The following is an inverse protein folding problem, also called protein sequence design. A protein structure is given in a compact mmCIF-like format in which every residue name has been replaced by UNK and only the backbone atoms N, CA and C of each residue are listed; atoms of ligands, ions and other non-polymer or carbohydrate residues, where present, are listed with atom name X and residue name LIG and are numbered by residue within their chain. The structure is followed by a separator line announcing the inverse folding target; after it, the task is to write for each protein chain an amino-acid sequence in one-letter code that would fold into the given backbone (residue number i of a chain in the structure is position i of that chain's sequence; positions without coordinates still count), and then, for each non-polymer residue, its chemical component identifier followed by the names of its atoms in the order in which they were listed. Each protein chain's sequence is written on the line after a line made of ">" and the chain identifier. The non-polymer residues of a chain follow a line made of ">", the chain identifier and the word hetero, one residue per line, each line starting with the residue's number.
data_IF_568626106822
#
_entry.id   IF_568626106822
#
_cell.length_a   1.000
_cell.length_b   1.000
_cell.length_c   1.000
_cell.angle_alpha   90.00
_cell.angle_beta   90.00
_cell.angle_gamma   90.00
#
_symmetry.space_group_name_H-M   'P 1'
#
loop_
_entity.id
_entity.type
_entity.pdbx_description
1 polymer ?
#
# COMPACT_ATOMS: atom_id res chain seq x y z
N UNK A 1 0.24 -19.29 -10.45
CA UNK A 1 -0.77 -18.88 -10.22
C UNK A 1 -1.21 -17.19 -8.56
N UNK A 2 -1.61 -16.37 -9.32
CA UNK A 2 -1.47 -15.22 -8.59
C UNK A 2 -2.77 -15.09 -7.03
N UNK A 3 -2.20 -15.19 -5.98
CA UNK A 3 -2.88 -15.90 -4.81
C UNK A 3 -4.08 -14.35 -4.65
N UNK A 4 -5.06 -13.81 -5.16
CA UNK A 4 -6.12 -12.91 -4.98
C UNK A 4 -6.97 -12.95 -3.92
N UNK A 5 -6.96 -14.26 -3.46
CA UNK A 5 -7.82 -14.27 -2.08
C UNK A 5 -6.36 -13.82 -1.00
N UNK A 6 -5.52 -14.24 -0.85
CA UNK A 6 -4.72 -13.84 -0.36
C UNK A 6 -4.04 -12.04 -0.37
N UNK A 7 -4.53 -11.92 -1.13
CA UNK A 7 -3.88 -10.55 -1.26
C UNK A 7 -5.41 -9.89 -0.72
N UNK A 8 -6.48 -9.78 -0.76
CA UNK A 8 -8.08 -9.19 0.08
C UNK A 8 -7.91 -9.51 1.36
N UNK A 9 -7.59 -10.55 1.93
CA UNK A 9 -7.50 -10.45 2.87
C UNK A 9 -6.31 -9.30 3.95
N UNK A 10 -5.35 -8.90 2.91
CA UNK A 10 -4.70 -7.68 3.38
C UNK A 10 -4.95 -6.54 3.32
N UNK A 11 -6.12 -6.45 2.81
CA UNK A 11 -6.75 -5.05 2.20
C UNK A 11 -7.39 -4.52 3.40
N UNK A 12 -7.97 -4.76 4.43
CA UNK A 12 -8.60 -4.31 5.85
C UNK A 12 -7.59 -4.12 6.47
N UNK A 13 -6.37 -4.15 6.36
CA UNK A 13 -5.00 -4.50 7.33
C UNK A 13 -4.57 -3.08 6.96
N UNK A 14 -4.56 -2.09 6.09
CA UNK A 14 -4.22 -0.80 5.62
C UNK A 14 -5.26 0.55 5.70
N UNK A 15 -6.56 -0.53 5.97
CA UNK A 15 -7.55 0.65 5.97
C UNK A 15 -7.53 1.75 7.24
N UNK A 16 -7.83 2.46 7.98
CA UNK A 16 -7.89 3.13 9.41
C UNK A 16 -6.93 4.01 9.42
N UNK A 17 -6.29 4.59 10.59
CA UNK A 17 -5.51 5.31 10.64
C UNK A 17 -4.04 5.00 10.81
N UNK A 18 -3.02 4.87 10.40
CA UNK A 18 -1.62 4.57 10.75
C UNK A 18 -0.65 4.92 10.51
N UNK A 19 0.50 4.91 10.87
CA UNK A 19 1.84 5.06 10.68
C UNK A 19 2.62 4.34 9.46
N UNK A 20 2.51 5.14 8.60
CA UNK A 20 2.85 4.30 6.97
C UNK A 20 4.40 4.52 6.79
N UNK A 21 5.13 4.72 7.67
CA UNK A 21 6.39 4.51 7.56
C UNK A 21 7.38 3.54 6.75
N UNK A 22 6.57 2.25 6.96
CA UNK A 22 7.10 1.23 6.48
C UNK A 22 6.81 1.23 4.67
N UNK A 23 5.76 2.18 3.84
CA UNK A 23 5.57 2.38 2.83
C UNK A 23 6.06 3.40 2.47
N UNK A 24 7.10 4.44 2.75
CA UNK A 24 7.44 5.62 2.57
C UNK A 24 8.52 5.33 1.69
N UNK A 25 8.59 6.58 0.98
CA UNK A 25 10.33 6.48 0.17
C UNK A 25 11.72 7.15 0.64
N UNK A 26 12.42 5.63 1.39
CA UNK A 26 13.81 6.38 2.35
C UNK A 26 14.49 7.99 1.76
N UNK A 27 14.27 8.32 2.66
CA UNK A 27 15.13 9.92 2.75
C UNK A 27 13.77 10.80 2.31
N UNK A 28 12.50 10.59 2.40
CA UNK A 28 11.83 11.67 1.83
C UNK A 28 11.65 12.46 3.09
N UNK A 29 11.08 12.33 4.02
CA UNK A 29 10.83 13.07 4.69
C UNK A 29 12.03 13.68 5.98
N UNK A 30 12.17 14.73 6.59
CA UNK A 30 13.26 15.12 7.12
C UNK A 30 12.58 15.11 8.52
N UNK A 31 13.53 14.03 9.28
CA UNK A 31 13.21 13.46 10.56
C UNK A 31 13.28 14.33 11.71
N UNK A 32 13.63 15.41 11.37
CA UNK A 32 13.72 16.84 12.76
C UNK A 32 12.96 17.31 13.01
N UNK A 33 12.12 17.32 11.65
CA UNK A 33 10.20 17.79 11.77
C UNK A 33 9.54 16.89 12.55
N UNK A 34 9.23 17.52 14.26
CA UNK A 34 8.51 16.68 14.57
C UNK A 34 6.79 17.15 15.17
N UNK A 35 6.83 18.47 13.96
CA UNK A 35 5.31 19.31 13.63
C UNK A 35 4.50 18.25 12.75
N UNK A 36 3.38 18.28 12.59
CA UNK A 36 2.34 18.22 11.94
C UNK A 36 1.64 16.72 12.34
N UNK A 37 1.70 15.79 10.61
CA UNK A 37 0.91 14.55 10.85
C UNK A 37 1.84 13.56 10.57
N UNK A 38 3.48 14.24 10.17
CA UNK A 38 4.38 12.88 10.32
C UNK A 38 4.05 11.88 8.98
N UNK A 39 4.40 10.48 8.93
CA UNK A 39 3.79 9.91 8.46
C UNK A 39 2.45 8.89 8.39
N UNK A 40 1.70 9.19 9.67
CA UNK A 40 0.35 9.31 9.66
C UNK A 40 -0.75 9.58 9.08
N UNK A 41 -1.11 8.55 8.26
CA UNK A 41 -1.98 8.89 7.38
C UNK A 41 -3.14 8.00 7.59
N UNK A 42 -4.70 8.45 6.97
CA UNK A 42 -5.87 7.60 6.90
C UNK A 42 -6.58 6.91 5.76
N UNK A 43 -6.16 5.55 5.20
CA UNK A 43 -6.86 5.26 4.10
C UNK A 43 -8.41 4.48 4.54
N UNK A 44 -9.29 5.50 3.99
CA UNK A 44 -11.12 5.52 4.16
C UNK A 44 -11.07 3.89 2.96
N UNK A 45 -10.90 3.77 1.94
CA UNK A 45 -10.73 1.85 1.54
C UNK A 45 -9.55 1.31 0.76
N UNK A 46 -9.79 0.15 0.65
CA UNK A 46 -9.06 -0.57 -0.48
C UNK A 46 -9.20 -1.49 -0.79
N UNK A 47 -9.28 -1.76 -1.95
CA UNK A 47 -9.99 -2.82 -3.18
C UNK A 47 -9.08 -3.14 -3.97
N UNK A 48 -9.55 -4.65 -4.32
CA UNK A 48 -8.93 -5.04 -5.80
C UNK A 48 -10.22 -5.80 -6.56
N UNK A 49 -10.50 -5.11 -7.80
CA UNK A 49 -11.45 -5.46 -8.79
C UNK A 49 -10.60 -5.83 -9.75
N UNK A 50 -11.27 -7.22 -10.51
CA UNK A 50 -10.86 -7.76 -11.92
C UNK A 50 -11.14 -6.82 -12.79
N UNK A 51 -10.28 -6.58 -13.34
CA UNK A 51 -11.07 -5.92 -15.03
C UNK A 51 -12.03 -7.00 -15.70
N UNK A 52 -13.00 -6.30 -16.16
CA UNK A 52 -14.11 -6.60 -16.73
C UNK A 52 -13.73 -7.27 -17.94
N UNK A 53 -13.40 -7.11 -19.14
CA UNK A 53 -12.78 -7.10 -20.23
C UNK A 53 -11.40 -8.37 -20.14
N UNK A 54 -10.58 -8.45 -19.31
CA UNK A 54 -9.27 -8.88 -19.52
C UNK A 54 -8.90 -9.66 -17.84
N UNK A 55 -9.17 -10.75 -17.63
CA UNK A 55 -9.08 -11.53 -16.29
C UNK A 55 -7.75 -11.53 -15.78
N UNK A 56 -7.01 -11.39 -16.74
CA UNK A 56 -5.61 -11.72 -15.78
C UNK A 56 -4.98 -9.75 -15.48
N UNK A 57 -6.01 -8.49 -15.80
CA UNK A 57 -5.77 -7.07 -15.33
C UNK A 57 -6.22 -6.94 -14.10
N UNK A 58 -5.71 -6.58 -12.94
CA UNK A 58 -6.68 -6.40 -11.46
C UNK A 58 -6.35 -5.19 -11.33
N UNK A 59 -7.03 -4.32 -11.07
CA UNK A 59 -7.03 -3.11 -10.75
C UNK A 59 -6.95 -2.73 -9.06
N UNK A 60 -6.38 -2.22 -8.41
CA UNK A 60 -6.84 -2.08 -6.94
C UNK A 60 -6.35 -0.41 -6.91
N UNK A 61 -7.90 0.24 -5.72
CA UNK A 61 -8.45 1.14 -5.71
C UNK A 61 -7.38 1.65 -3.93
N UNK A 62 -7.15 2.16 -4.01
CA UNK A 62 -6.84 2.88 -2.55
C UNK A 62 -7.14 4.55 -2.22
N UNK A 63 -8.37 4.89 -1.69
CA UNK A 63 -8.42 6.33 -1.23
C UNK A 63 -8.23 6.57 0.46
N UNK A 64 -7.62 7.70 0.44
CA UNK A 64 -7.57 8.38 2.20
C UNK A 64 -7.51 9.62 1.64
N UNK A 65 -6.85 10.32 2.92
CA UNK A 65 -6.91 11.71 3.17
C UNK A 65 -5.34 12.64 2.97
N UNK A 66 -4.64 11.42 2.32
CA UNK A 66 -3.17 11.99 1.84
C UNK A 66 -2.60 10.98 1.71
N UNK A 67 -1.59 10.81 0.96
CA UNK A 67 -0.59 9.44 0.72
C UNK A 67 0.92 9.86 0.77
N UNK A 68 1.85 9.34 1.17
CA UNK A 68 2.89 9.87 1.57
C UNK A 68 3.81 9.41 -0.33
N UNK A 69 5.08 9.81 -0.10
CA UNK A 69 6.07 9.87 -1.25
C UNK A 69 6.09 8.25 -2.09
N UNK A 70 5.69 7.88 -2.42
CA UNK A 70 5.69 6.05 -2.94
C UNK A 70 4.62 4.98 -2.52
N UNK A 71 4.03 6.14 -1.23
CA UNK A 71 3.22 4.92 -0.12
C UNK A 71 2.13 4.07 -1.10
N UNK A 72 1.49 4.48 -2.26
CA UNK A 72 0.55 3.45 -2.91
C UNK A 72 1.35 2.61 -3.46
N UNK A 73 2.39 2.82 -4.22
CA UNK A 73 3.32 1.78 -4.73
C UNK A 73 4.24 1.05 -4.11
N UNK A 74 4.42 1.15 -2.64
CA UNK A 74 4.90 0.49 -1.73
C UNK A 74 4.11 -0.29 -1.65
N UNK A 75 2.76 -0.21 -1.13
CA UNK A 75 1.81 -1.13 -0.63
C UNK A 75 1.24 -1.98 -1.58
N UNK A 76 1.46 -1.25 -3.04
CA UNK A 76 1.15 -2.31 -4.12
C UNK A 76 2.27 -3.40 -4.11
N UNK A 77 3.27 -2.86 -4.46
CA UNK A 77 4.54 -4.02 -4.29
C UNK A 77 4.99 -4.99 -3.05
N UNK A 78 4.36 -4.49 -1.92
CA UNK A 78 4.44 -5.56 -0.96
C UNK A 78 3.24 -6.70 -1.24
N UNK A 79 2.15 -5.97 -1.67
CA UNK A 79 0.92 -6.68 -1.93
C UNK A 79 1.15 -7.68 -3.12
N UNK A 80 2.03 -7.63 -3.90
CA UNK A 80 2.36 -8.42 -5.03
C UNK A 80 3.05 -9.18 -4.97
N UNK A 81 3.80 -8.98 -3.45
CA UNK A 81 4.96 -10.14 -3.21
C UNK A 81 4.12 -11.69 -2.08
N UNK A 82 2.76 -10.95 -1.32
CA UNK A 82 1.74 -11.97 -1.32
C UNK A 82 1.29 -12.53 -2.30
N UNK A 83 0.66 -12.06 -3.46
CA UNK A 83 -0.01 -12.47 -4.13
C UNK A 83 0.80 -13.54 -4.91
N UNK A 84 2.26 -13.48 -5.24
CA UNK A 84 2.99 -14.48 -5.27
C UNK A 84 3.53 -15.65 -4.39
N UNK A 85 2.98 -15.53 -3.28
CA UNK A 85 3.53 -16.04 -1.95
C UNK A 85 4.70 -16.08 -1.26
N UNK A 86 5.26 -14.89 -1.71
CA UNK A 86 6.43 -14.83 -1.19
C UNK A 86 6.34 -14.04 0.28
N UNK A 87 5.25 -13.49 0.68
CA UNK A 87 4.58 -13.24 2.15
C UNK A 87 3.56 -13.61 2.49
N UNK A 88 3.49 -13.65 3.55
CA UNK A 88 1.93 -13.99 4.26
C UNK A 88 1.12 -12.96 4.35
N UNK A 89 -0.24 -13.08 4.52
CA UNK A 89 -1.07 -12.18 5.20
C UNK A 89 -0.73 -11.42 6.37
N UNK A 90 0.05 -12.53 7.50
CA UNK A 90 0.55 -12.04 8.67
C UNK A 90 1.94 -11.33 8.51
N UNK A 91 2.88 -11.71 7.37
CA UNK A 91 3.97 -10.93 7.36
C UNK A 91 3.67 -9.35 6.79
N UNK A 92 2.38 -9.20 6.00
CA UNK A 92 1.82 -8.37 5.57
C UNK A 92 2.02 -7.14 6.96
N UNK A 93 0.90 -7.68 7.60
CA UNK A 93 0.43 -7.41 8.71
C UNK A 93 1.49 -6.64 9.50
N UNK A 94 2.42 -7.76 9.76
CA UNK A 94 4.06 -7.17 10.57
C UNK A 94 4.70 -6.08 10.21
N UNK A 95 4.36 -6.12 8.66
CA UNK A 95 4.74 -4.97 8.03
C UNK A 95 4.40 -3.64 8.17
N UNK A 96 2.99 -3.66 7.96
CA UNK A 96 2.14 -2.30 8.30
C UNK A 96 2.66 -1.88 9.77
N UNK A 97 2.84 -2.42 10.69
CA UNK A 97 3.14 -2.08 12.10
C UNK A 97 4.47 -2.03 12.42
N UNK A 98 5.16 -2.33 11.61
CA UNK A 98 6.67 -2.33 12.27
C UNK A 98 7.43 -1.07 11.92
N UNK A 99 6.67 -0.14 11.11
CA UNK A 99 7.21 1.13 10.92
C UNK A 99 8.77 1.20 10.11
N UNK A 100 8.91 0.08 9.75
CA UNK A 100 10.10 0.06 8.68
C UNK A 100 10.18 -0.28 7.35
N UNK A 101 10.96 0.61 6.28
CA UNK A 101 10.46 0.69 4.87
C UNK A 101 11.49 -0.92 4.39
N UNK A 102 12.51 -1.18 5.40
CA UNK A 102 13.67 -1.96 4.99
C UNK A 102 12.71 -3.90 4.72
N UNK A 103 11.62 -4.05 5.55
CA UNK A 103 10.76 -5.25 5.62
C UNK A 103 9.63 -4.99 4.76
N UNK A 104 9.60 -3.40 3.58
CA UNK A 104 8.16 -3.96 2.89
C UNK A 104 8.56 -4.61 1.41
N UNK A 105 8.12 -4.67 0.82
CA UNK A 105 8.33 -5.13 -0.75
C UNK A 105 9.39 -4.01 -1.74
N UNK A 106 9.83 -4.42 -2.71
CA UNK A 106 10.25 -3.59 -3.68
C UNK A 106 8.39 -2.40 -4.40
N UNK A 107 9.31 -1.09 -4.62
CA UNK A 107 8.21 -0.69 -4.81
C UNK A 107 7.68 -0.80 -6.22
N UNK A 108 6.19 -0.90 -6.34
CA UNK A 108 5.55 -1.23 -8.10
C UNK A 108 5.89 -0.24 -8.84
N UNK A 109 5.87 -0.71 -10.31
CA UNK A 109 6.44 0.25 -11.28
C UNK A 109 5.50 1.42 -11.54
N UNK A 110 6.06 2.65 -12.06
CA UNK A 110 5.29 3.98 -11.80
C UNK A 110 3.95 3.61 -12.84
N UNK A 111 4.20 2.48 -13.95
CA UNK A 111 3.42 3.38 -15.33
C UNK A 111 1.57 2.70 -15.32
N UNK A 112 1.56 1.77 -13.89
CA UNK A 112 0.56 1.68 -13.59
C UNK A 112 -0.51 2.04 -12.53
N UNK A 113 0.11 3.44 -11.91
CA UNK A 113 -0.79 4.06 -11.18
C UNK A 113 -1.12 5.08 -11.77
N UNK A 114 -2.35 5.94 -11.41
CA UNK A 114 -2.77 6.85 -11.51
C UNK A 114 -3.87 7.40 -10.62
N UNK A 115 -4.02 8.98 -10.62
CA UNK A 115 -4.45 9.48 -9.79
C UNK A 115 -6.27 9.46 -10.25
N UNK A 116 -6.96 9.03 -9.64
CA UNK A 116 -8.73 8.70 -10.36
C UNK A 116 -9.38 10.34 -9.61
N UNK A 117 -9.36 10.31 -8.47
CA UNK A 117 -10.36 11.33 -8.35
C UNK A 117 -9.92 12.03 -6.99
N UNK A 118 -10.17 13.59 -6.90
CA UNK A 118 -10.29 14.40 -5.57
C UNK A 118 -11.74 15.01 -4.78
N UNK A 119 -11.61 14.24 -3.44
CA UNK A 119 -13.12 14.94 -3.20
C UNK A 119 -12.77 16.31 -2.33
N UNK A 120 -13.88 16.88 -2.61
CA UNK A 120 -13.73 18.42 -1.71
C UNK A 120 -14.61 18.72 -1.02
#
# INVERSE_FOLDING_TARGET
>A
PFMCDAVRLCLPMVVGTHDFSSFEASGSRDLTITGGRGAVRTIFAARLDEDGKDSRIFRLTIAGDGFLRHMVRNIVGTLFGVGRGRLTPLDFQEIVAARDRTLAGATAPAKGLTLKTVLY
#
